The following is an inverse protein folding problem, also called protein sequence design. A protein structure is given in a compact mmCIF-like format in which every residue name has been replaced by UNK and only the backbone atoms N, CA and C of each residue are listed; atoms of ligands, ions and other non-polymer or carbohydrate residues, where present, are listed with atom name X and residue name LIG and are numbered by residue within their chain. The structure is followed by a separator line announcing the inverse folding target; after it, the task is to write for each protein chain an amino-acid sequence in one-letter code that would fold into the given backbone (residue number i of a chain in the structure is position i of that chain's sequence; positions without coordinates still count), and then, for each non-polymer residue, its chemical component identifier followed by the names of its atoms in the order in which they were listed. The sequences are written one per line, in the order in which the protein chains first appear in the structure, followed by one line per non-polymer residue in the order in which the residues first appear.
data_IF_156717429143
#
_entry.id   IF_156717429143
#
_cell.length_a   1.000
_cell.length_b   1.000
_cell.length_c   1.000
_cell.angle_alpha   90.00
_cell.angle_beta   90.00
_cell.angle_gamma   90.00
#
_symmetry.space_group_name_H-M   'P 1'
#
loop_
_entity.id
_entity.type
_entity.pdbx_description
1 polymer ?
#
# COMPACT_ATOMS: atom_id res chain seq x y z
N UNK A 1 25.93 -11.86 0.13
CA UNK A 1 25.50 -10.58 -0.13
C UNK A 1 24.94 -10.23 1.21
N UNK A 2 25.06 -8.79 1.24
CA UNK A 2 24.61 -8.25 3.01
C UNK A 2 23.77 -7.24 2.58
N UNK A 3 22.51 -7.64 3.83
CA UNK A 3 21.21 -6.88 3.34
C UNK A 3 21.44 -4.78 2.85
N UNK A 4 20.15 -4.42 2.33
CA UNK A 4 20.53 -3.40 1.88
C UNK A 4 20.99 -2.53 3.68
N UNK A 5 21.74 -1.59 3.45
CA UNK A 5 22.53 -0.94 4.16
C UNK A 5 23.44 -1.27 5.27
N UNK A 6 23.80 -2.81 4.61
CA UNK A 6 24.95 -3.35 5.91
C UNK A 6 26.07 -3.35 4.76
N UNK A 7 27.10 -3.42 5.26
CA UNK A 7 28.78 -3.33 4.79
C UNK A 7 28.65 -4.77 3.92
N UNK A 8 29.15 -4.40 2.79
CA UNK A 8 29.31 -5.22 1.67
C UNK A 8 30.87 -6.20 2.26
N UNK A 9 30.01 -7.58 2.21
CA UNK A 9 31.04 -8.73 3.09
C UNK A 9 31.03 -9.28 1.59
N UNK A 10 32.18 -10.41 2.09
CA UNK A 10 33.79 -9.86 2.55
C UNK A 10 33.93 -8.21 2.15
N UNK A 11 34.99 -7.57 2.51
CA UNK A 11 35.08 -6.73 2.11
C UNK A 11 35.72 -6.31 0.82
N UNK A 12 35.57 -5.23 -0.05
CA UNK A 12 35.47 -5.44 -1.53
C UNK A 12 37.10 -5.00 -1.51
N UNK A 13 37.85 -5.69 -2.38
CA UNK A 13 39.06 -5.37 -2.80
C UNK A 13 39.22 -5.49 -4.33
N UNK A 14 40.31 -4.18 -4.63
CA UNK A 14 41.07 -3.71 -5.84
C UNK A 14 42.06 -3.81 -5.72
N UNK A 15 43.00 -4.79 -6.84
CA UNK A 15 44.03 -4.65 -6.83
C UNK A 15 44.59 -4.46 -8.69
N UNK A 16 45.91 -3.88 -8.47
CA UNK A 16 46.38 -3.01 -9.95
C UNK A 16 47.44 -3.74 -9.97
N UNK A 17 46.71 -4.31 -11.26
CA UNK A 17 47.45 -5.55 -11.87
C UNK A 17 47.82 -5.35 -13.08
N UNK A 18 49.14 -5.84 -13.25
CA UNK A 18 49.56 -6.10 -14.85
C UNK A 18 49.24 -6.40 -15.94
N UNK A 19 49.63 -6.19 -17.60
CA UNK A 19 49.17 -7.02 -18.10
C UNK A 19 49.03 -8.52 -18.37
N UNK A 20 50.01 -9.34 -17.53
CA UNK A 20 50.01 -10.85 -17.57
C UNK A 20 48.98 -10.75 -15.86
N UNK A 21 47.95 -10.11 -15.20
CA UNK A 21 47.10 -10.23 -14.46
C UNK A 21 47.84 -10.58 -13.32
N UNK A 22 49.35 -10.28 -12.45
CA UNK A 22 49.90 -10.20 -11.63
C UNK A 22 49.82 -9.16 -10.66
N UNK A 23 49.56 -8.61 -9.71
CA UNK A 23 49.23 -8.25 -8.87
C UNK A 23 50.53 -6.99 -8.57
N UNK A 24 50.52 -5.53 -8.90
CA UNK A 24 51.70 -4.73 -8.80
C UNK A 24 52.01 -4.32 -7.28
N UNK A 25 52.79 -4.53 -6.36
CA UNK A 25 53.14 -4.06 -5.31
C UNK A 25 53.22 -2.80 -4.87
N UNK A 26 54.50 -2.38 -5.96
CA UNK A 26 54.07 -0.48 -5.71
C UNK A 26 52.84 -0.01 -6.53
N UNK A 27 51.72 -0.49 -6.96
CA UNK A 27 50.88 0.32 -6.86
C UNK A 27 50.34 1.04 -5.95
N UNK A 28 50.92 2.35 -5.74
CA UNK A 28 50.03 3.24 -4.85
C UNK A 28 48.96 4.26 -5.07
N UNK A 29 48.67 4.42 -5.93
CA UNK A 29 47.64 5.09 -6.54
C UNK A 29 46.15 5.12 -5.55
N UNK A 30 45.34 6.19 -5.68
CA UNK A 30 44.08 6.12 -4.94
C UNK A 30 43.53 5.51 -5.56
N UNK A 31 42.62 4.58 -5.41
CA UNK A 31 41.16 3.84 -5.61
C UNK A 31 40.34 4.58 -5.56
N UNK A 32 39.16 4.90 -6.19
CA UNK A 32 38.34 5.66 -5.96
C UNK A 32 37.00 3.97 -6.72
N UNK A 33 36.29 4.21 -5.32
CA UNK A 33 34.86 3.46 -6.23
C UNK A 33 33.70 4.31 -5.60
N UNK A 34 33.18 3.65 -7.20
CA UNK A 34 31.60 3.96 -7.43
C UNK A 34 30.26 3.02 -7.86
N UNK A 35 29.68 2.73 -7.65
CA UNK A 35 28.27 2.60 -8.19
C UNK A 35 28.40 2.06 -10.01
N UNK A 36 28.70 0.71 -10.55
CA UNK A 36 28.35 0.95 -12.33
C UNK A 36 26.60 0.45 -12.53
N UNK A 37 26.31 -0.63 -12.31
CA UNK A 37 25.24 -0.91 -12.65
C UNK A 37 24.48 -0.54 -11.24
N UNK A 38 23.11 0.09 -11.56
CA UNK A 38 22.49 0.56 -10.02
C UNK A 38 21.32 0.20 -10.29
N UNK A 39 20.17 -1.07 -10.49
CA UNK A 39 18.84 -1.27 -10.64
C UNK A 39 18.03 -0.76 -9.50
N UNK A 40 18.58 -0.53 -8.51
CA UNK A 40 17.84 -0.45 -7.44
C UNK A 40 17.70 0.75 -7.14
N UNK A 41 18.47 1.92 -8.05
CA UNK A 41 18.62 3.34 -7.70
C UNK A 41 18.90 3.73 -6.32
N UNK A 42 20.08 3.25 -5.66
CA UNK A 42 20.68 2.69 -4.46
C UNK A 42 21.73 3.87 -4.49
N UNK A 43 22.32 4.40 -3.12
CA UNK A 43 23.00 5.15 -2.75
C UNK A 43 24.57 4.53 -2.03
N UNK A 44 25.65 4.50 -3.22
CA UNK A 44 26.76 3.67 -2.20
C UNK A 44 27.27 4.77 -1.12
N UNK A 45 27.44 3.82 0.00
CA UNK A 45 27.97 4.82 1.68
C UNK A 45 28.86 3.89 1.73
N UNK A 46 29.81 4.67 3.09
CA UNK A 46 31.23 4.55 3.67
C UNK A 46 32.23 5.11 2.68
N UNK A 47 33.67 4.34 2.85
CA UNK A 47 34.99 5.01 2.53
C UNK A 47 35.64 4.62 0.81
N UNK A 48 35.00 5.32 0.15
CA UNK A 48 35.02 5.12 -1.66
C UNK A 48 36.60 5.57 -1.79
N UNK A 49 37.27 6.34 -1.06
CA UNK A 49 38.75 6.44 -1.70
C UNK A 49 39.40 5.91 -0.78
N UNK A 50 40.39 4.96 -0.98
CA UNK A 50 41.32 3.93 -0.03
C UNK A 50 42.98 4.18 -1.28
N UNK A 51 44.09 4.17 -0.75
CA UNK A 51 44.83 3.77 -1.25
C UNK A 51 45.37 2.51 -0.80
N UNK A 52 45.97 1.76 -1.86
CA UNK A 52 46.46 0.73 -1.33
C UNK A 52 47.48 -0.07 -0.84
N UNK A 53 47.43 -1.44 -0.40
CA UNK A 53 48.64 -1.15 0.46
C UNK A 53 48.94 -2.78 -0.38
N UNK A 54 50.47 -3.14 -0.62
CA UNK A 54 50.94 -4.07 -1.24
C UNK A 54 50.39 -4.18 -2.50
N UNK A 55 50.05 -2.92 -3.52
CA UNK A 55 48.94 -3.45 -4.55
C UNK A 55 47.44 -3.18 -4.51
N UNK A 56 46.85 -3.46 -3.19
CA UNK A 56 45.27 -3.67 -2.95
C UNK A 56 44.83 -2.32 -2.47
N UNK A 57 43.91 -2.17 -2.65
CA UNK A 57 42.76 -1.09 -1.88
C UNK A 57 41.54 -2.14 -1.34
N UNK A 58 42.14 -2.18 -0.21
CA UNK A 58 40.47 -2.95 0.93
C UNK A 58 39.37 -1.43 1.24
N UNK A 59 38.47 -2.04 0.88
CA UNK A 59 37.46 -1.18 1.17
C UNK A 59 36.20 -2.10 2.37
N UNK A 60 36.46 -2.34 3.63
CA UNK A 60 35.72 -2.37 4.36
C UNK A 60 34.20 -2.11 4.96
N UNK A 61 34.16 -0.67 4.42
CA UNK A 61 33.10 -0.02 5.26
C UNK A 61 31.63 -0.11 3.99
N UNK A 62 32.00 0.03 2.66
CA UNK A 62 30.76 0.14 1.56
C UNK A 62 29.61 -0.85 1.51
N UNK A 63 28.73 0.09 1.29
CA UNK A 63 27.07 -0.05 1.06
C UNK A 63 26.81 0.32 0.48
N UNK A 64 25.53 -0.24 0.50
CA UNK A 64 24.25 0.15 -0.56
C UNK A 64 22.93 0.00 0.17
N UNK A 65 22.50 1.05 0.23
CA UNK A 65 20.69 1.53 1.10
C UNK A 65 19.82 0.71 0.18
N UNK A 66 19.51 0.77 -1.03
CA UNK A 66 18.18 0.25 -1.48
C UNK A 66 18.92 -1.66 -2.10
N UNK A 67 17.50 -2.40 -1.73
CA UNK A 67 17.67 -3.75 -2.14
C UNK A 67 17.31 -3.81 -3.98
N UNK A 68 18.08 -4.89 -4.39
CA UNK A 68 17.86 -5.15 -5.54
C UNK A 68 19.21 -6.04 -6.23
N UNK A 69 18.78 -6.78 -7.40
CA UNK A 69 19.96 -7.55 -8.13
C UNK A 69 20.71 -7.16 -9.09
N UNK A 70 21.91 -7.74 -9.22
CA UNK A 70 23.16 -6.83 -10.27
C UNK A 70 23.40 -5.80 -10.71
N UNK A 71 23.54 -5.09 -9.37
CA UNK A 71 24.69 -4.23 -8.57
C UNK A 71 26.03 -4.81 -9.35
N UNK A 72 26.60 -3.59 -9.73
CA UNK A 72 28.04 -3.54 -10.34
C UNK A 72 28.64 -2.03 -9.23
N UNK A 73 30.12 -2.89 -8.98
CA UNK A 73 31.18 -1.49 -8.38
C UNK A 73 31.92 -1.39 -9.84
N UNK A 74 32.10 0.12 -9.91
CA UNK A 74 33.38 0.35 -11.10
C UNK A 74 34.53 1.13 -10.03
N UNK A 75 35.87 0.41 -10.26
CA UNK A 75 37.26 0.99 -9.80
C UNK A 75 37.80 1.86 -10.62
N UNK A 76 38.38 3.28 -10.33
CA UNK A 76 39.11 3.97 -10.89
C UNK A 76 40.85 4.81 -9.94
N UNK A 77 41.61 4.39 -10.97
CA UNK A 77 42.92 5.02 -10.60
C UNK A 77 43.47 5.93 -11.40
N UNK A 78 44.79 7.32 -11.47
CA UNK A 78 44.67 7.69 -11.88
C UNK A 78 45.66 6.90 -13.28
N UNK A 79 45.64 6.86 -14.52
CA UNK A 79 47.01 6.11 -15.37
C UNK A 79 46.37 4.55 -15.79
N UNK A 80 45.10 4.14 -14.49
CA UNK A 80 45.07 2.86 -14.88
C UNK A 80 43.53 2.70 -15.55
N UNK A 81 43.25 1.85 -16.65
CA UNK A 81 42.09 1.51 -17.05
C UNK A 81 40.79 1.42 -15.84
N UNK A 82 40.05 2.03 -15.62
CA UNK A 82 38.62 1.16 -15.01
C UNK A 82 38.79 -0.25 -15.01
N UNK A 83 38.14 -1.08 -13.76
CA UNK A 83 37.79 -2.00 -13.54
C UNK A 83 36.23 -2.05 -13.30
N UNK A 84 35.39 -2.81 -13.98
CA UNK A 84 34.26 -3.58 -13.33
C UNK A 84 33.72 -4.49 -12.45
N UNK A 85 33.09 -4.53 -11.27
CA UNK A 85 32.88 -6.07 -10.12
C UNK A 85 32.14 -7.28 -11.45
N UNK A 86 32.62 -8.49 -11.36
CA UNK A 86 31.20 -8.78 -11.38
C UNK A 86 29.57 -8.68 -10.30
N UNK A 87 29.22 -8.49 -11.01
CA UNK A 87 27.23 -8.26 -10.56
C UNK A 87 27.07 -9.05 -9.48
N UNK A 88 26.17 -8.11 -7.76
CA UNK A 88 26.28 -8.78 -6.82
C UNK A 88 24.51 -8.21 -6.74
N UNK A 89 24.29 -8.95 -5.54
CA UNK A 89 22.65 -8.77 -4.90
C UNK A 89 22.58 -8.04 -3.74
N UNK A 90 21.89 -7.11 -3.79
CA UNK A 90 21.65 -6.59 -2.51
C UNK A 90 20.36 -6.73 -2.23
N UNK A 91 20.17 -8.05 -0.91
CA UNK A 91 18.64 -7.93 -0.49
C UNK A 91 18.55 -7.25 0.51
N UNK A 92 16.72 -7.47 0.73
CA UNK A 92 16.35 -6.18 1.47
C UNK A 92 16.47 -6.79 2.78
N UNK A 93 16.25 -5.75 4.45
CA UNK A 93 16.50 -5.75 5.40
C UNK A 93 15.51 -6.44 5.79
N UNK A 94 15.18 -6.98 7.29
CA UNK A 94 13.82 -7.92 7.68
C UNK A 94 12.93 -6.52 7.46
N UNK A 95 11.91 -7.18 7.83
CA UNK A 95 10.72 -6.42 7.76
C UNK A 95 10.52 -5.40 9.07
N UNK A 96 10.40 -4.35 8.72
CA UNK A 96 10.40 -3.19 10.26
C UNK A 96 8.84 -2.69 10.78
N UNK A 97 7.99 -2.17 9.26
CA UNK A 97 6.77 -1.73 9.08
C UNK A 97 5.83 -2.19 7.91
N UNK A 98 4.49 -1.89 8.37
CA UNK A 98 3.46 -1.91 6.67
C UNK A 98 3.74 -0.47 6.95
N UNK A 99 3.17 -0.89 5.04
CA UNK A 99 2.95 0.49 4.36
C UNK A 99 1.87 0.40 3.71
N UNK A 100 0.59 1.39 3.17
CA UNK A 100 -0.19 1.26 2.05
C UNK A 100 0.38 1.47 1.14
N UNK A 101 0.68 0.39 -0.02
CA UNK A 101 1.27 1.32 -1.09
C UNK A 101 0.36 0.72 -2.11
N UNK A 102 -1.14 0.73 -2.04
CA UNK A 102 -2.02 0.67 -2.64
C UNK A 102 -3.03 1.36 -1.78
N UNK A 103 -3.47 2.34 -1.73
CA UNK A 103 -4.35 3.43 -0.46
C UNK A 103 -6.23 2.41 -0.84
N UNK A 104 -6.83 2.76 -0.09
CA UNK A 104 -8.40 2.21 -0.48
C UNK A 104 -8.69 3.56 -1.02
N UNK A 105 -9.65 3.52 -2.03
CA UNK A 105 -10.61 4.47 -2.71
C UNK A 105 -11.55 4.65 -2.38
N UNK A 106 -12.44 6.07 -2.73
CA UNK A 106 -13.66 6.04 -2.58
C UNK A 106 -14.34 5.08 -3.10
N UNK A 107 -15.60 4.84 -2.92
CA UNK A 107 -16.37 3.72 -3.84
C UNK A 107 -17.98 3.52 -3.18
N UNK A 108 -18.86 2.70 -3.26
CA UNK A 108 -20.25 2.76 -3.07
C UNK A 108 -20.02 2.12 -2.52
N UNK A 109 -21.48 1.97 -1.08
CA UNK A 109 -21.77 0.69 -0.29
C UNK A 109 -21.89 -0.48 -0.89
N UNK A 110 -21.59 -1.41 -0.50
CA UNK A 110 -20.88 -2.75 -0.63
C UNK A 110 -20.36 -3.40 -1.73
N UNK A 111 -19.72 -1.72 -3.02
CA UNK A 111 -19.19 -1.85 -3.50
C UNK A 111 -17.31 -2.71 -3.47
N UNK A 112 -17.06 -3.66 -4.47
CA UNK A 112 -15.90 -3.49 -4.04
C UNK A 112 -14.47 -2.18 -3.88
N UNK A 113 -13.73 -2.11 -3.32
CA UNK A 113 -12.78 -1.30 -3.05
C UNK A 113 -11.69 -1.46 -4.32
N UNK A 114 -11.79 -0.50 -5.51
CA UNK A 114 -10.90 -0.97 -6.64
C UNK A 114 -10.07 0.61 -6.88
N UNK A 115 -8.68 0.49 -7.31
CA UNK A 115 -7.85 -1.01 -7.12
C UNK A 115 -7.73 -1.13 -6.38
N UNK A 116 -6.72 -3.15 -6.08
CA UNK A 116 -7.22 -3.65 -4.59
C UNK A 116 -6.44 -2.85 -3.82
N UNK A 117 -6.55 -3.45 -2.77
CA UNK A 117 -5.61 -2.62 -1.26
C UNK A 117 -4.48 -3.47 -1.36
N UNK A 118 -3.38 -2.50 -1.18
CA UNK A 118 -2.20 -3.41 -0.82
C UNK A 118 -1.61 -3.10 0.12
N UNK A 119 -0.64 -3.93 1.04
CA UNK A 119 0.10 -3.56 2.32
C UNK A 119 1.26 -4.00 1.86
N UNK A 120 2.46 -3.53 1.77
CA UNK A 120 3.64 -3.98 1.93
C UNK A 120 4.36 -3.76 3.21
N UNK A 121 5.14 -4.92 3.30
CA UNK A 121 6.07 -4.77 4.52
C UNK A 121 7.85 -4.55 3.78
N UNK A 122 8.03 -3.43 4.59
CA UNK A 122 9.04 -2.34 4.32
C UNK A 122 10.17 -2.89 5.95
N UNK A 123 11.64 -2.70 5.25
CA UNK A 123 12.57 -2.66 6.22
C UNK A 123 12.53 -1.95 6.64
N UNK A 124 13.70 -0.92 7.44
CA UNK A 124 14.04 0.32 8.32
C UNK A 124 14.12 0.99 7.24
N UNK A 125 14.88 1.05 6.10
CA UNK A 125 15.15 1.57 4.91
C UNK A 125 14.41 1.73 3.79
N UNK A 126 12.92 1.40 3.79
CA UNK A 126 12.06 1.99 2.89
C UNK A 126 11.90 1.05 2.10
N UNK A 127 13.20 -0.23 2.03
CA UNK A 127 12.62 -1.60 1.11
C UNK A 127 11.66 -2.37 1.20
N UNK A 128 11.05 -3.03 0.23
CA UNK A 128 10.30 -3.95 0.29
C UNK A 128 11.02 -5.25 0.78
N UNK A 129 10.93 -5.73 2.01
CA UNK A 129 11.23 -6.72 2.62
C UNK A 129 10.43 -7.98 1.78
N UNK A 130 11.06 -8.69 1.18
CA UNK A 130 10.61 -9.45 0.29
C UNK A 130 10.83 -10.99 0.53
N UNK A 131 11.37 -11.38 1.73
CA UNK A 131 11.38 -12.70 2.81
C UNK A 131 10.58 -12.53 3.53
N UNK A 132 9.55 -11.45 3.74
CA UNK A 132 8.25 -11.33 4.77
C UNK A 132 7.16 -12.12 4.16
N UNK A 133 6.92 -13.13 4.99
CA UNK A 133 5.81 -14.17 4.66
C UNK A 133 4.72 -14.09 5.82
N UNK A 134 4.85 -13.28 6.70
CA UNK A 134 3.66 -13.23 7.39
C UNK A 134 2.32 -12.45 7.13
N UNK A 135 1.45 -12.79 8.02
CA UNK A 135 0.07 -12.80 7.95
C UNK A 135 -0.34 -10.98 8.40
N UNK A 136 -0.78 -10.21 7.28
CA UNK A 136 -1.39 -9.16 6.92
C UNK A 136 -2.88 -8.56 6.84
N UNK A 137 -3.88 -8.15 8.28
CA UNK A 137 -4.58 -8.29 8.53
C UNK A 137 -4.96 -6.87 8.55
N UNK A 138 -6.53 -5.86 7.89
CA UNK A 138 -6.81 -4.86 7.23
C UNK A 138 -8.16 -5.02 8.44
N UNK A 139 -8.13 -4.14 9.01
CA UNK A 139 -9.21 -4.10 10.19
C UNK A 139 -9.84 -2.23 9.55
N UNK A 140 -11.04 -1.99 9.74
CA UNK A 140 -11.66 -0.32 10.07
C UNK A 140 -11.18 0.19 11.28
N UNK A 141 -10.58 1.09 11.27
CA UNK A 141 -10.38 1.83 12.35
C UNK A 141 -10.95 3.30 12.41
N UNK A 142 -11.09 4.42 11.92
CA UNK A 142 -12.31 5.17 11.65
C UNK A 142 -13.17 4.18 11.17
N UNK A 143 -14.48 4.45 11.86
CA UNK A 143 -15.82 4.24 10.96
C UNK A 143 -16.79 5.08 11.38
N UNK A 144 -16.67 5.84 10.77
CA UNK A 144 -18.13 7.22 11.09
C UNK A 144 -19.22 6.63 10.75
N UNK A 145 -19.61 5.61 9.44
CA UNK A 145 -20.61 5.52 9.13
C UNK A 145 -21.40 4.37 10.09
N UNK A 146 -20.35 3.71 11.05
CA UNK A 146 -20.73 2.54 11.10
C UNK A 146 -20.68 1.22 10.44
N UNK A 147 -20.07 1.11 9.62
CA UNK A 147 -20.34 0.21 8.40
C UNK A 147 -19.10 -1.08 8.86
N UNK A 148 -19.56 -2.27 8.30
CA UNK A 148 -18.78 -3.62 8.01
C UNK A 148 -17.72 -3.83 6.71
N UNK A 149 -16.27 -3.59 7.64
CA UNK A 149 -15.76 -4.49 6.29
C UNK A 149 -16.03 -6.06 6.47
N UNK A 150 -16.22 -5.62 4.52
CA UNK A 150 -16.39 -7.40 4.23
C UNK A 150 -15.28 -7.69 3.15
N UNK A 151 -15.28 -9.33 2.83
CA UNK A 151 -14.61 -9.75 1.81
C UNK A 151 -13.36 -10.36 3.08
N UNK A 152 -11.99 -10.59 2.06
CA UNK A 152 -11.03 -11.34 2.81
C UNK A 152 -9.92 -10.35 3.60
N UNK A 153 -10.22 -10.23 4.83
CA UNK A 153 -9.23 -9.19 6.04
C UNK A 153 -7.96 -9.89 6.12
N UNK A 154 -7.53 -10.70 5.99
CA UNK A 154 -6.41 -11.49 6.49
C UNK A 154 -5.96 -11.95 5.37
N UNK A 155 -4.24 -11.77 5.02
CA UNK A 155 -3.48 -12.13 4.00
C UNK A 155 -2.28 -12.65 3.95
N UNK A 156 -1.75 -13.75 3.82
CA UNK A 156 -0.44 -13.86 4.03
C UNK A 156 0.17 -13.06 2.94
N UNK A 157 1.90 -12.62 3.09
CA UNK A 157 2.15 -11.72 2.37
C UNK A 157 3.13 -12.43 1.07
N UNK A 158 3.33 -12.37 0.11
CA UNK A 158 3.65 -12.71 -1.26
C UNK A 158 4.91 -11.74 -1.46
N UNK A 159 6.19 -12.18 -1.57
CA UNK A 159 7.65 -11.31 -1.73
C UNK A 159 7.34 -10.06 -0.60
N UNK A 160 6.89 -9.85 0.19
CA UNK A 160 6.68 -9.10 0.72
C UNK A 160 5.72 -7.87 1.02
N UNK A 161 4.24 -8.54 -0.31
CA UNK A 161 3.39 -7.38 -0.38
C UNK A 161 2.03 -8.55 -0.19
N UNK A 162 0.78 -7.99 0.89
CA UNK A 162 -0.44 -8.25 1.26
C UNK A 162 -1.38 -7.97 -0.43
N UNK A 163 -2.07 -8.87 -0.75
CA UNK A 163 -3.17 -7.94 -1.83
C UNK A 163 -4.78 -8.57 -1.28
N UNK A 164 -5.60 -7.18 -0.65
CA UNK A 164 -6.58 -7.31 -0.55
C UNK A 164 -7.95 -6.70 -1.66
N UNK A 165 -7.90 -8.66 -2.29
CA UNK A 165 -8.53 -8.04 -3.78
C UNK A 165 -9.91 -7.72 -3.65
N UNK A 166 -10.91 -8.24 -2.48
CA UNK A 166 -12.34 -8.07 -2.53
C UNK A 166 -13.04 -7.07 -1.45
N UNK A 167 -12.10 -6.33 -0.76
CA UNK A 167 -12.62 -5.14 0.32
C UNK A 167 -13.62 -4.82 0.07
N UNK A 168 -15.49 -4.52 0.96
CA UNK A 168 -16.33 -3.62 0.46
C UNK A 168 -16.73 -3.28 1.61
N UNK A 169 -17.52 -1.88 1.95
CA UNK A 169 -18.53 -1.48 2.90
C UNK A 169 -19.69 -1.27 2.59
N UNK A 170 -20.26 -1.60 4.13
CA UNK A 170 -21.80 -1.55 3.85
C UNK A 170 -22.71 -0.37 3.65
N UNK A 171 -21.93 0.65 4.74
CA UNK A 171 -22.64 1.31 5.11
C UNK A 171 -21.89 2.91 4.56
N UNK A 172 -22.69 4.20 4.22
CA UNK A 172 -22.47 5.49 3.88
C UNK A 172 -21.34 5.95 5.03
N UNK A 173 -20.74 6.69 4.41
CA UNK A 173 -19.39 8.07 5.69
C UNK A 173 -18.68 8.38 4.87
N UNK A 174 -18.09 9.68 5.75
CA UNK A 174 -16.83 10.52 4.74
C UNK A 174 -15.89 10.11 6.27
N UNK A 175 -14.65 9.66 5.89
CA UNK A 175 -13.29 10.26 6.71
C UNK A 175 -13.21 8.51 6.95
N UNK A 176 -13.53 7.23 5.90
CA UNK A 176 -13.28 6.01 6.76
C UNK A 176 -11.80 5.62 6.77
N UNK A 177 -11.58 5.16 7.71
CA UNK A 177 -9.58 4.35 7.14
C UNK A 177 -9.78 3.30 7.40
N UNK A 178 -8.44 2.20 7.14
CA UNK A 178 -8.26 0.96 7.38
C UNK A 178 -6.83 1.33 8.39
N UNK A 179 -6.79 -0.06 9.38
CA UNK A 179 -5.78 0.05 9.87
C UNK A 179 -5.04 -1.58 9.72
N UNK A 180 -3.50 -1.78 9.13
CA UNK A 180 -3.27 -2.82 8.64
C UNK A 180 -2.15 -3.46 9.73
N UNK A 181 -2.53 -4.61 10.25
CA UNK A 181 -1.49 -5.14 11.81
C UNK A 181 -1.15 -6.34 10.99
N UNK A 182 0.41 -6.78 11.43
CA UNK A 182 1.12 -8.12 11.48
C UNK A 182 2.13 -8.15 13.06
N UNK A 183 2.65 -9.51 12.75
CA UNK A 183 3.13 -10.17 13.82
C UNK A 183 4.95 -9.31 13.29
N UNK A 184 5.35 -8.89 14.50
CA UNK A 184 7.07 -8.30 14.19
C UNK A 184 7.00 -7.64 13.56
N UNK A 185 6.09 -6.43 12.90
CA UNK A 185 6.13 -5.46 12.54
C UNK A 185 5.07 -3.95 12.68
N UNK A 186 5.34 -3.01 12.64
CA UNK A 186 4.38 -2.02 13.17
C UNK A 186 3.01 -1.73 12.12
N UNK A 187 2.53 -1.56 12.72
CA UNK A 187 0.78 -1.39 11.99
C UNK A 187 1.22 0.37 11.59
N UNK A 188 -0.06 0.23 10.26
CA UNK A 188 -0.12 1.07 9.58
C UNK A 188 -1.82 2.05 9.72
N UNK A 189 -1.86 3.21 9.11
CA UNK A 189 -3.25 3.96 9.20
C UNK A 189 -3.47 4.17 7.46
N UNK A 190 -4.36 3.57 6.82
CA UNK A 190 -4.23 3.89 5.69
C UNK A 190 -4.24 5.50 5.23
N UNK A 191 -4.89 6.53 4.19
CA UNK A 191 -5.89 7.49 3.74
C UNK A 191 -7.09 7.27 4.32
N UNK A 192 -7.34 8.51 4.21
CA UNK A 192 -8.93 8.39 4.37
C UNK A 192 -9.58 8.50 2.98
N UNK A 193 -10.57 7.78 3.32
CA UNK A 193 -11.75 7.31 2.28
C UNK A 193 -13.14 7.85 2.37
N UNK A 194 -14.16 7.51 1.38
CA UNK A 194 -15.65 7.62 1.91
C UNK A 194 -16.29 6.57 1.20
N UNK A 195 -17.08 6.19 1.26
CA UNK A 195 -18.40 5.40 0.72
C UNK A 195 -19.58 6.14 0.32
N UNK A 196 -20.01 5.88 -0.63
CA UNK A 196 -21.38 6.80 -1.14
C UNK A 196 -22.57 5.93 -1.03
N UNK A 197 -23.53 6.63 -0.90
CA UNK A 197 -24.81 5.22 -1.69
C UNK A 197 -24.42 5.37 -2.68
N UNK A 198 -25.43 3.44 -2.60
CA UNK A 198 -25.41 3.49 -4.01
C UNK A 198 -26.71 4.03 -4.98
N UNK A 199 -27.06 3.09 -5.94
CA UNK A 199 -28.19 3.74 -6.84
C UNK A 199 -29.46 2.89 -5.73
N UNK A 200 -30.04 3.93 -5.79
CA UNK A 200 -31.50 3.23 -5.47
C UNK A 200 -32.27 2.38 -5.94
N UNK A 201 -32.71 1.21 -4.83
CA UNK A 201 -33.25 0.44 -5.27
C UNK A 201 -34.05 -0.05 -4.83
N UNK A 202 -34.77 0.36 -3.91
CA UNK A 202 -36.28 0.13 -2.91
C UNK A 202 -36.59 1.58 -2.56
N UNK A 203 -37.90 1.89 -2.12
CA UNK A 203 -38.60 2.82 -1.35
C UNK A 203 -38.85 1.95 0.28
N UNK A 204 -39.31 2.73 1.13
CA UNK A 204 -39.29 2.67 2.45
C UNK A 204 -40.50 3.76 3.00
N UNK A 205 -41.75 3.54 3.91
CA UNK A 205 -42.07 4.56 4.46
C UNK A 205 -41.18 4.60 5.61
N UNK A 206 -40.24 5.75 5.69
CA UNK A 206 -39.65 6.67 7.00
C UNK A 206 -40.63 6.93 8.12
N UNK A 207 -41.44 7.45 7.81
CA UNK A 207 -42.57 8.21 8.59
C UNK A 207 -43.89 7.50 8.05
N UNK A 208 -44.48 6.43 8.78
CA UNK A 208 -45.72 5.75 8.70
C UNK A 208 -47.03 6.45 8.50
N UNK A 209 -47.74 6.38 7.33
CA UNK A 209 -49.23 7.22 7.66
C UNK A 209 -50.34 6.72 9.57
N UNK A 210 -50.87 7.65 9.44
CA UNK A 210 -51.49 7.46 10.65
C UNK A 210 -53.24 7.59 10.23
N UNK A 211 -53.76 6.66 11.80
CA UNK A 211 -55.24 6.99 11.32
C UNK A 211 -55.18 8.78 11.79
N UNK A 212 -56.63 9.08 10.52
CA UNK A 212 -56.94 10.18 10.77
C UNK A 212 -58.82 9.88 10.19
N UNK A 213 -59.36 11.36 10.47
CA UNK A 213 -60.39 11.91 9.83
C UNK A 213 -60.51 11.68 8.55
N UNK A 214 -61.84 10.99 8.24
CA UNK A 214 -61.88 11.33 6.64
C UNK A 214 -61.76 12.93 5.79
N UNK A 215 -61.27 12.96 5.20
CA UNK A 215 -61.13 14.52 4.52
C UNK A 215 -59.83 15.10 5.49
N UNK A 216 -59.62 14.99 6.64
CA UNK A 216 -58.55 15.30 7.50
C UNK A 216 -57.17 15.06 6.79
N UNK A 217 -56.05 15.82 6.75
CA UNK A 217 -54.22 15.46 6.40
C UNK A 217 -54.21 14.35 7.22
N UNK A 218 -53.68 13.67 6.91
CA UNK A 218 -52.20 12.37 7.46
C UNK A 218 -51.07 13.59 8.40
N UNK A 219 -50.90 13.14 9.89
CA UNK A 219 -49.94 13.74 10.61
C UNK A 219 -49.70 12.57 11.32
N UNK A 220 -48.30 12.58 11.80
CA UNK A 220 -47.28 13.52 10.49
C UNK A 220 -47.19 12.79 9.40
N UNK A 221 -46.79 14.21 8.69
CA UNK A 221 -46.88 13.88 7.18
C UNK A 221 -46.00 12.59 6.35
N UNK A 222 -46.79 11.45 5.63
CA UNK A 222 -46.16 10.09 5.34
C UNK A 222 -44.77 10.95 4.66
N UNK A 223 -43.60 10.13 4.69
CA UNK A 223 -42.33 10.45 4.21
C UNK A 223 -42.02 9.05 3.53
N UNK A 224 -41.41 8.99 2.52
CA UNK A 224 -41.20 8.05 1.34
C UNK A 224 -39.35 8.17 1.21
N UNK A 225 -38.88 7.35 1.69
CA UNK A 225 -37.30 7.58 1.71
C UNK A 225 -36.83 6.45 0.51
N UNK A 226 -36.26 6.54 -0.31
CA UNK A 226 -35.06 5.73 -1.16
C UNK A 226 -34.14 5.38 -0.81
N UNK A 227 -33.79 4.17 -0.67
CA UNK A 227 -32.80 3.43 0.01
C UNK A 227 -31.90 2.70 -1.33
N UNK A 228 -30.16 2.40 -0.90
CA UNK A 228 -29.55 1.57 -2.15
C UNK A 228 -29.78 0.12 -1.58
N UNK A 229 -29.35 -0.82 -2.19
CA UNK A 229 -29.30 -2.19 -1.65
C UNK A 229 -28.91 -2.69 -0.39
N UNK A 230 -27.93 -1.50 0.23
CA UNK A 230 -27.64 -2.02 1.34
C UNK A 230 -28.36 -1.45 2.65
N UNK A 231 -29.95 -0.96 2.03
CA UNK A 231 -30.43 0.11 3.06
C UNK A 231 -30.05 1.65 3.54
N UNK A 232 -29.04 2.01 2.85
CA UNK A 232 -28.54 3.41 2.96
C UNK A 232 -29.38 4.37 2.00
N UNK A 233 -30.04 5.53 3.14
CA UNK A 233 -30.27 6.63 2.15
C UNK A 233 -30.11 6.93 0.68
N UNK A 234 -30.04 7.44 -0.57
CA UNK A 234 -29.99 7.26 -1.57
C UNK A 234 -30.39 8.72 -2.10
N UNK A 235 -29.71 9.81 -1.68
CA UNK A 235 -30.14 11.06 -1.59
C UNK A 235 -29.97 11.63 -3.48
N UNK A 236 -29.08 10.84 -4.02
CA UNK A 236 -29.38 11.30 -5.80
C UNK A 236 -30.57 11.09 -6.22
N UNK A 237 -31.58 10.28 -5.65
CA UNK A 237 -32.61 10.17 -6.39
C UNK A 237 -33.91 11.11 -6.81
N UNK A 238 -34.15 10.76 -7.61
CA UNK A 238 -34.99 12.47 -8.46
C UNK A 238 -35.96 11.82 -9.33
N UNK A 239 -36.11 10.08 -9.29
CA UNK A 239 -37.27 9.68 -9.97
C UNK A 239 -39.05 10.06 -9.09
N UNK A 240 -39.86 9.98 -9.67
CA UNK A 240 -41.03 10.04 -9.41
C UNK A 240 -41.72 9.20 -8.48
N UNK A 241 -42.09 9.43 -6.96
CA UNK A 241 -42.87 8.31 -5.97
C UNK A 241 -44.29 8.76 -6.38
N UNK A 242 -44.96 7.57 -6.26
CA UNK A 242 -46.68 7.45 -6.15
C UNK A 242 -46.67 6.36 -5.32
N UNK A 243 -47.81 7.30 -4.79
CA UNK A 243 -48.27 6.59 -3.20
C UNK A 243 -49.88 6.16 -3.95
N UNK A 244 -50.15 5.04 -3.58
CA UNK A 244 -51.66 4.34 -3.75
C UNK A 244 -52.18 3.93 -2.60
N UNK A 245 -54.12 3.54 -2.61
CA UNK A 245 -54.51 2.78 -1.71
C UNK A 245 -54.40 1.79 -2.30
N UNK A 246 -53.34 0.17 -1.62
CA UNK A 246 -53.84 -0.92 -2.23
C UNK A 246 -55.28 -1.88 -1.61
N UNK A 247 -55.43 -1.63 -0.38
CA UNK A 247 -56.60 -2.00 -0.01
C UNK A 247 -57.71 -0.68 0.11
N UNK A 248 -58.34 -0.46 -1.09
CA UNK A 248 -59.67 0.51 -0.78
C UNK A 248 -60.91 0.37 -0.55
N UNK A 249 -61.69 -0.23 0.48
CA UNK A 249 -63.00 -0.88 0.80
C UNK A 249 -64.34 0.07 0.61
N UNK A 250 -63.46 1.19 0.84
CA UNK A 250 -64.45 2.43 0.96
C UNK A 250 -64.56 3.39 -0.67
N UNK A 251 -63.81 2.91 -1.23
CA UNK A 251 -63.58 3.95 -2.77
C UNK A 251 -63.13 5.03 -2.45
N UNK A 252 -62.14 5.12 -1.89
CA UNK A 252 -61.64 6.74 -1.30
C UNK A 252 -60.64 7.21 -2.27
N UNK A 253 -60.26 8.16 -2.45
CA UNK A 253 -58.78 8.81 -3.03
C UNK A 253 -57.97 9.28 -2.19
N UNK A 254 -56.65 9.32 -2.35
CA UNK A 254 -55.83 9.98 -2.04
C UNK A 254 -55.56 11.62 -2.69
N UNK A 255 -55.81 12.59 -2.15
CA UNK A 255 -55.45 14.03 -2.19
C UNK A 255 -54.32 14.14 -1.30
N UNK A 256 -53.69 15.30 -2.51
CA UNK A 256 -52.31 16.04 -2.04
C UNK A 256 -51.48 15.90 -3.28
#
# INVERSE_FOLDING_TARGET
STAAGASITPAVQVSGQDAFGNTVPGFAANVTVALGANPGGGTLSGTKTVAPVGGVATFSDLSVNKSGTGYTLTAAASAVSPATSAAFNVPSGAAAQLVFTVEPSNTTAGATITPAVQVTAEDALGNTATGFTGTVTVALEANPGGGTLSGTTSVAAVNGVATFANLSINKVGTGYTLSATGSGVTSRTSAGFNIAAGTASQLVFSVQPSNTTAGAAITPAVQVTAQDAQGNTAPGFTGTVTVALEANPGGSTLAG
#
